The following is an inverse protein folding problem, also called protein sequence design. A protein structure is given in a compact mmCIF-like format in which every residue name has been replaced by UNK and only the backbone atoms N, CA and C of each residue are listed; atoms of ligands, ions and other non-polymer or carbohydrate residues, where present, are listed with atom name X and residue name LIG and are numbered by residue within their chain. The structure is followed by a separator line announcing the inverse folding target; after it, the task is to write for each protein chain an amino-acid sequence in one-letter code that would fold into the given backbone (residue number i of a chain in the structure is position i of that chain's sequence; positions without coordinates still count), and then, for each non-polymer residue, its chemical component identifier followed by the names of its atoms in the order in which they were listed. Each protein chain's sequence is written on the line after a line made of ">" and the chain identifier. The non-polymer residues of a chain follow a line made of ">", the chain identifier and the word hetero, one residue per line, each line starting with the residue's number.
data_IF_362366147856
#
_entry.id   IF_362366147856
#
_cell.length_a   1.000
_cell.length_b   1.000
_cell.length_c   1.000
_cell.angle_alpha   90.00
_cell.angle_beta   90.00
_cell.angle_gamma   90.00
#
_symmetry.space_group_name_H-M   'P 1'
#
loop_
_entity.id
_entity.type
_entity.pdbx_description
1 polymer ?
#
# COMPACT_ATOMS: atom_id res chain seq x y z
N UNK A 1 6.84 0.78 16.42
CA UNK A 1 7.01 1.34 17.97
C UNK A 1 7.75 2.38 18.85
N UNK A 2 9.14 2.53 18.28
CA UNK A 2 9.61 3.16 18.83
C UNK A 2 9.02 4.89 18.21
N UNK A 3 8.68 5.33 17.20
CA UNK A 3 8.33 6.37 16.86
C UNK A 3 6.62 6.95 17.69
N UNK A 4 6.01 5.74 17.89
CA UNK A 4 4.75 5.92 18.72
C UNK A 4 5.03 6.50 20.16
N UNK A 5 6.49 5.76 20.39
CA UNK A 5 6.88 5.99 22.14
C UNK A 5 7.53 7.19 22.35
N UNK A 6 7.56 8.09 21.06
CA UNK A 6 8.38 9.20 21.05
C UNK A 6 10.01 9.28 21.10
N UNK A 7 10.64 8.18 20.58
CA UNK A 7 12.17 7.79 20.58
C UNK A 7 12.29 7.98 19.39
N UNK A 8 12.08 8.46 18.26
CA UNK A 8 13.02 8.43 17.31
C UNK A 8 11.97 9.10 15.93
N UNK A 9 11.96 9.24 14.60
CA UNK A 9 11.47 8.84 13.31
C UNK A 9 11.67 7.44 12.82
N UNK A 10 10.78 7.01 11.81
CA UNK A 10 10.15 6.02 11.46
C UNK A 10 10.24 5.96 9.91
N UNK A 11 10.77 5.23 9.13
CA UNK A 11 10.40 5.48 7.56
C UNK A 11 9.89 4.18 7.28
N UNK A 12 8.50 4.40 6.85
CA UNK A 12 7.61 3.07 6.81
C UNK A 12 6.70 3.24 5.64
N UNK A 13 5.67 2.12 4.95
CA UNK A 13 4.87 2.31 4.52
C UNK A 13 3.49 3.32 5.23
N UNK A 14 2.89 3.55 4.50
CA UNK A 14 1.28 4.75 5.19
C UNK A 14 1.10 3.84 5.05
N UNK A 15 0.45 2.27 4.58
CA UNK A 15 -0.78 1.58 5.55
C UNK A 15 -0.48 0.96 6.38
N UNK A 16 0.80 1.17 6.85
CA UNK A 16 1.03 0.50 8.72
C UNK A 16 1.25 1.80 9.52
N UNK A 17 0.80 3.18 9.22
CA UNK A 17 1.01 4.19 10.06
C UNK A 17 -0.54 4.80 9.58
N UNK A 18 -1.51 4.80 8.66
CA UNK A 18 -2.84 5.51 8.17
C UNK A 18 -3.37 5.83 9.78
N UNK A 19 -3.63 4.59 10.52
CA UNK A 19 -4.60 5.00 11.79
C UNK A 19 -4.07 5.81 12.66
N UNK A 20 -2.53 5.73 13.07
CA UNK A 20 -2.06 6.49 13.78
C UNK A 20 -1.83 7.98 13.43
N UNK A 21 -1.63 8.43 12.23
CA UNK A 21 -1.71 9.18 11.21
C UNK A 21 -3.03 9.90 11.49
N UNK A 22 -4.26 9.40 11.04
CA UNK A 22 -5.52 10.07 11.18
C UNK A 22 -5.86 10.62 12.79
N UNK A 23 -5.24 9.50 13.29
CA UNK A 23 -5.91 9.62 14.96
C UNK A 23 -4.55 10.73 15.58
N UNK A 24 -3.98 11.58 14.68
CA UNK A 24 -2.91 12.22 15.32
C UNK A 24 -2.09 11.53 16.04
N UNK A 25 -1.40 10.52 16.29
CA UNK A 25 -0.43 10.12 17.37
C UNK A 25 0.69 10.04 16.56
N UNK A 26 0.63 9.73 15.40
CA UNK A 26 2.12 10.66 14.22
C UNK A 26 1.55 11.20 13.59
N UNK A 27 2.96 12.00 12.96
CA UNK A 27 2.88 13.22 11.82
C UNK A 27 3.68 12.60 10.74
N UNK A 28 3.48 12.90 9.36
CA UNK A 28 4.10 12.86 8.28
C UNK A 28 5.26 14.11 8.68
N UNK A 29 6.54 13.33 8.46
CA UNK A 29 7.74 14.84 7.91
C UNK A 29 7.94 14.37 6.67
N UNK A 30 8.71 15.29 6.25
CA UNK A 30 9.41 15.86 4.94
C UNK A 30 8.24 15.34 3.63
N UNK A 31 7.12 15.66 3.93
CA UNK A 31 6.16 15.22 2.43
C UNK A 31 6.84 15.94 1.42
N UNK A 32 7.41 16.60 1.27
CA UNK A 32 7.90 17.38 -0.02
C UNK A 32 9.07 16.64 -0.54
N UNK A 33 9.57 15.46 0.19
CA UNK A 33 10.55 14.22 -0.33
C UNK A 33 9.60 13.12 -0.34
N UNK A 34 8.41 12.87 -0.50
CA UNK A 34 7.31 11.94 -0.63
C UNK A 34 7.76 11.13 -1.99
N UNK A 35 8.78 10.12 -2.14
CA UNK A 35 8.02 9.31 -3.41
C UNK A 35 7.10 8.85 -3.57
N UNK A 36 6.77 8.99 -5.06
CA UNK A 36 5.08 8.41 -5.32
C UNK A 36 5.54 6.87 -5.53
N UNK A 37 5.18 6.17 -4.69
CA UNK A 37 5.59 4.33 -5.04
C UNK A 37 4.78 4.21 -5.96
N UNK A 38 5.08 3.03 -6.84
CA UNK A 38 4.34 2.75 -7.90
C UNK A 38 3.26 1.80 -7.56
N UNK A 39 1.80 1.72 -8.37
CA UNK A 39 1.08 0.44 -7.60
C UNK A 39 1.51 -0.69 -7.86
N UNK A 40 0.18 -1.55 -6.60
CA UNK A 40 1.13 -3.03 -7.01
C UNK A 40 0.57 -3.47 -8.28
N UNK A 41 1.38 -4.89 -8.80
CA UNK A 41 1.43 -5.15 -9.78
C UNK A 41 1.26 -6.85 -9.85
N UNK A 42 0.11 -7.36 -10.23
CA UNK A 42 -0.05 -8.30 -10.71
C UNK A 42 0.56 -9.28 -11.46
N UNK A 43 1.20 -10.82 -11.43
CA UNK A 43 2.19 -11.03 -12.57
C UNK A 43 1.35 -12.30 -12.66
N UNK A 44 0.92 -12.44 -14.35
CA UNK A 44 0.15 -13.98 -14.04
C UNK A 44 1.43 -14.25 -15.99
N UNK A 45 0.36 -15.51 -16.44
CA UNK A 45 0.63 -16.01 -18.01
C UNK A 45 -0.24 -15.11 -18.76
N UNK A 46 -0.25 -14.55 -19.72
CA UNK A 46 -1.17 -13.90 -20.53
C UNK A 46 -1.33 -15.16 -21.59
N UNK A 47 -0.91 -16.14 -22.00
CA UNK A 47 -1.18 -17.01 -23.10
C UNK A 47 -1.18 -18.35 -22.38
N UNK A 48 -2.20 -18.87 -22.97
CA UNK A 48 -2.62 -20.34 -22.87
C UNK A 48 -3.33 -20.89 -21.84
N UNK A 49 -5.28 -20.34 -21.49
CA UNK A 49 -6.33 -20.89 -21.00
C UNK A 49 -5.82 -20.04 -19.64
N UNK A 50 -6.46 -18.68 -19.60
CA UNK A 50 -6.61 -17.89 -18.10
C UNK A 50 -8.35 -18.33 -18.02
N UNK A 51 -8.13 -19.66 -16.80
CA UNK A 51 -9.55 -20.18 -16.32
C UNK A 51 -10.69 -18.95 -16.20
N UNK A 52 -11.86 -19.50 -16.08
CA UNK A 52 -12.34 -18.40 -15.82
C UNK A 52 -12.49 -17.79 -14.62
N UNK A 53 -12.51 -18.84 -13.85
CA UNK A 53 -12.23 -18.22 -12.40
C UNK A 53 -11.19 -16.93 -12.51
N UNK A 54 -10.23 -17.68 -13.17
CA UNK A 54 -8.59 -16.52 -13.32
C UNK A 54 -9.27 -14.82 -13.81
N UNK A 55 -10.17 -15.14 -14.96
CA UNK A 55 -10.80 -13.91 -14.98
C UNK A 55 -11.92 -12.91 -14.37
N UNK A 56 -12.41 -13.61 -13.77
CA UNK A 56 -13.47 -13.29 -12.66
C UNK A 56 -12.78 -12.67 -11.88
N UNK A 57 -11.23 -13.40 -10.84
CA UNK A 57 -10.80 -12.65 -9.93
C UNK A 57 -9.86 -11.44 -10.13
N UNK A 58 -9.24 -11.30 -11.91
CA UNK A 58 -8.65 -10.11 -12.06
C UNK A 58 -9.49 -9.24 -12.52
N UNK A 59 -10.76 -9.32 -12.85
CA UNK A 59 -11.90 -8.44 -12.76
C UNK A 59 -12.02 -7.84 -11.89
N UNK A 60 -12.39 -8.39 -10.92
CA UNK A 60 -13.04 -8.59 -9.17
C UNK A 60 -11.61 -7.11 -8.39
N UNK A 61 -9.90 -7.90 -9.02
CA UNK A 61 -9.29 -6.58 -8.44
C UNK A 61 -8.67 -5.87 -9.02
N UNK A 62 -9.18 -5.67 -10.59
CA UNK A 62 -9.10 -4.42 -11.11
C UNK A 62 -10.09 -3.29 -10.87
N UNK A 63 -11.24 -3.72 -10.18
CA UNK A 63 -12.65 -2.99 -9.79
C UNK A 63 -12.24 -2.52 -8.31
N UNK A 64 -11.41 -3.28 -7.56
CA UNK A 64 -10.79 -2.97 -6.18
C UNK A 64 -10.14 -1.54 -6.51
N UNK A 65 -10.14 -0.48 -6.28
CA UNK A 65 -9.50 0.64 -6.42
C UNK A 65 -9.32 0.87 -4.80
#
# INVERSE_FOLDING_TARGET
>A
QAALAGSGIAHLFEDYVRDDVEQGRLIELLTDWKQKLPSWYLYYPSRRHTSAAMRVFLEYIRNQR
#
